data_IF_246120026512
#
_entry.id   IF_246120026512
#
_cell.length_a   1.000
_cell.length_b   1.000
_cell.length_c   1.000
_cell.angle_alpha   90.00
_cell.angle_beta   90.00
_cell.angle_gamma   90.00
#
_symmetry.space_group_name_H-M   'P 1'
#
loop_
_entity.id
_entity.type
_entity.pdbx_description
1 polymer ?
#
# COMPACT_ATOMS: atom_id res chain seq x y z
N UNK A 1 25.24 20.52 -6.84
CA UNK A 1 25.04 19.42 -6.15
C UNK A 1 24.23 18.46 -6.78
N UNK A 2 24.66 17.33 -6.98
CA UNK A 2 23.48 16.41 -7.87
C UNK A 2 23.43 15.25 -7.09
N UNK A 3 22.14 15.28 -6.81
CA UNK A 3 21.66 13.96 -5.59
C UNK A 3 21.47 12.29 -6.81
N UNK A 4 22.33 11.64 -6.63
CA UNK A 4 22.49 10.40 -7.73
C UNK A 4 21.61 9.87 -6.36
N UNK A 5 20.62 9.54 -6.36
CA UNK A 5 20.56 8.04 -5.50
C UNK A 5 20.49 7.25 -5.80
N UNK A 6 22.12 6.36 -5.98
CA UNK A 6 22.22 5.52 -5.64
C UNK A 6 21.52 5.43 -4.27
N UNK A 7 21.22 3.80 -4.18
CA UNK A 7 20.43 3.59 -2.59
C UNK A 7 21.93 3.23 -2.06
N UNK A 8 22.71 4.14 -1.70
CA UNK A 8 24.19 3.85 -1.04
C UNK A 8 23.97 4.59 0.25
N UNK A 9 24.61 3.36 0.47
CA UNK A 9 24.36 3.39 2.46
C UNK A 9 25.65 3.09 3.27
N UNK A 10 25.84 4.17 3.60
CA UNK A 10 27.59 3.38 4.33
C UNK A 10 27.07 2.22 5.47
N UNK A 11 27.74 1.43 5.07
CA UNK A 11 27.06 -0.06 5.27
C UNK A 11 27.43 -0.17 7.15
N UNK A 12 27.97 0.50 7.41
CA UNK A 12 28.44 0.27 9.26
C UNK A 12 27.35 1.19 10.13
N UNK A 13 26.24 1.49 9.52
CA UNK A 13 24.94 2.41 10.44
C UNK A 13 23.10 2.31 9.67
N UNK A 14 22.89 0.59 9.39
CA UNK A 14 21.69 0.53 8.92
C UNK A 14 20.40 0.06 10.11
N UNK A 15 19.50 0.82 10.33
CA UNK A 15 18.32 -0.09 10.64
C UNK A 15 17.00 -0.09 9.31
N UNK A 16 16.28 -1.39 8.99
CA UNK A 16 16.24 -1.57 7.93
C UNK A 16 15.35 -0.86 7.08
N UNK A 17 16.14 -0.67 5.95
CA UNK A 17 15.73 1.06 5.62
C UNK A 17 15.48 0.63 3.88
N UNK A 18 15.01 -0.51 3.45
CA UNK A 18 14.63 -0.42 1.88
C UNK A 18 13.91 -1.54 1.89
N UNK A 19 12.43 -0.44 1.89
CA UNK A 19 11.07 -1.02 1.64
C UNK A 19 10.65 -0.62 0.86
N UNK A 20 10.15 -1.06 -0.13
CA UNK A 20 9.15 -0.62 -1.72
C UNK A 20 8.71 0.84 -1.31
N UNK A 21 7.91 0.81 -0.09
CA UNK A 21 7.71 2.13 -0.10
C UNK A 21 8.40 3.45 0.07
N UNK A 22 9.80 3.32 0.87
CA UNK A 22 10.71 4.42 0.88
C UNK A 22 11.30 4.74 -0.73
N UNK A 23 11.38 3.82 -1.50
CA UNK A 23 11.60 3.56 -3.04
C UNK A 23 10.29 4.37 -3.80
N UNK A 24 9.24 4.14 -3.60
CA UNK A 24 8.65 4.39 -4.21
C UNK A 24 8.46 6.13 -4.25
N UNK A 25 8.90 6.80 -2.93
CA UNK A 25 8.74 8.51 -2.58
C UNK A 25 10.09 9.04 -3.85
N UNK A 26 11.03 8.20 -4.10
CA UNK A 26 12.24 8.52 -4.60
C UNK A 26 11.42 7.93 -6.26
N UNK A 27 11.04 7.39 -6.67
CA UNK A 27 10.10 7.05 -7.45
C UNK A 27 9.63 8.22 -8.27
N UNK A 28 8.56 8.56 -7.49
CA UNK A 28 7.72 9.61 -7.55
C UNK A 28 8.29 10.99 -8.07
N UNK A 29 9.08 11.13 -7.67
CA UNK A 29 10.40 12.61 -8.00
C UNK A 29 11.15 12.04 -9.54
N UNK A 30 11.13 11.44 -9.51
CA UNK A 30 11.38 10.50 -10.89
C UNK A 30 10.62 10.54 -12.03
N UNK A 31 9.23 10.09 -11.71
CA UNK A 31 7.96 10.11 -12.36
C UNK A 31 7.84 11.94 -12.81
N UNK A 32 7.81 12.78 -11.56
CA UNK A 32 7.59 14.51 -11.67
C UNK A 32 9.00 14.68 -12.61
N UNK A 33 9.96 14.01 -12.20
CA UNK A 33 11.02 15.27 -13.40
C UNK A 33 11.01 14.61 -15.05
N UNK A 34 10.50 13.52 -15.24
CA UNK A 34 10.28 12.50 -16.06
C UNK A 34 9.01 13.32 -17.28
N UNK A 35 7.85 13.69 -16.18
CA UNK A 35 7.02 14.73 -16.67
C UNK A 35 7.75 16.28 -17.15
N UNK A 36 8.37 16.53 -16.33
CA UNK A 36 8.98 18.20 -16.79
C UNK A 36 10.27 17.64 -17.85
N UNK A 37 11.03 17.28 -17.92
CA UNK A 37 11.86 17.29 -18.75
C UNK A 37 11.67 16.37 -19.58
N UNK A 38 11.36 15.31 -20.01
CA UNK A 38 11.26 14.29 -20.70
C UNK A 38 12.19 13.04 -20.07
N UNK A 39 11.78 11.55 -20.34
CA UNK A 39 12.75 10.69 -20.11
C UNK A 39 14.13 10.63 -20.18
N UNK A 40 14.67 10.94 -21.36
CA UNK A 40 15.89 11.02 -21.67
C UNK A 40 16.37 11.94 -20.14
N UNK A 41 16.12 12.70 -20.25
CA UNK A 41 16.73 13.86 -19.27
C UNK A 41 16.86 13.76 -17.14
N UNK A 42 15.64 12.68 -17.27
CA UNK A 42 15.36 12.13 -15.96
C UNK A 42 16.19 10.79 -15.83
N UNK A 43 16.33 9.92 -16.71
CA UNK A 43 17.34 8.74 -17.11
C UNK A 43 18.63 10.02 -16.20
N UNK A 44 19.15 10.78 -17.01
CA UNK A 44 20.33 11.25 -16.99
C UNK A 44 20.51 11.98 -15.69
N UNK A 45 19.79 12.60 -15.45
CA UNK A 45 19.90 13.59 -14.43
C UNK A 45 19.57 12.89 -12.60
N UNK A 46 18.67 12.34 -12.87
CA UNK A 46 18.28 11.50 -11.37
C UNK A 46 18.07 10.34 -11.70
N UNK A 47 17.92 9.08 -12.25
CA UNK A 47 17.85 7.86 -12.37
C UNK A 47 17.02 7.02 -10.94
N UNK A 48 16.14 6.73 -10.85
CA UNK A 48 16.00 5.73 -9.58
C UNK A 48 15.72 4.34 -10.16
N UNK A 49 16.56 3.53 -9.97
CA UNK A 49 16.65 1.98 -10.34
C UNK A 49 16.93 1.04 -9.43
N UNK A 50 15.91 0.27 -9.06
CA UNK A 50 15.95 -1.09 -8.33
C UNK A 50 16.62 -2.65 -9.47
N UNK A 51 17.49 -3.03 -9.17
CA UNK A 51 17.86 -4.13 -9.67
C UNK A 51 17.61 -5.50 -9.25
N UNK A 52 16.88 -6.26 -10.25
CA UNK A 52 16.15 -7.25 -9.78
C UNK A 52 17.27 -8.30 -9.78
N UNK A 53 16.70 -9.26 -8.09
CA UNK A 53 17.06 -9.84 -7.52
C UNK A 53 18.27 -9.86 -6.41
N UNK A 54 18.84 -8.73 -6.72
CA UNK A 54 19.56 -8.01 -5.49
C UNK A 54 19.02 -8.35 -4.26
N UNK A 55 20.16 -7.98 -3.15
CA UNK A 55 19.56 -7.59 -2.10
C UNK A 55 20.91 -6.27 -1.33
N UNK A 56 20.33 -5.71 -0.11
CA UNK A 56 21.25 -4.89 0.32
C UNK A 56 23.05 -5.01 0.06
N UNK A 57 22.87 -6.32 1.08
CA UNK A 57 24.37 -6.75 1.14
C UNK A 57 25.13 -7.26 0.05
N UNK A 58 25.04 -7.68 -1.14
CA UNK A 58 25.33 -7.35 -2.31
C UNK A 58 26.12 -6.00 -2.37
N UNK A 59 25.35 -5.13 -2.64
CA UNK A 59 26.35 -3.84 -2.16
C UNK A 59 27.78 -3.55 -1.83
N UNK A 60 27.46 -4.64 -0.65
CA UNK A 60 28.62 -4.92 0.60
C UNK A 60 29.38 -6.06 0.50
N UNK A 61 30.13 -6.68 -0.68
CA UNK A 61 30.66 -7.63 -0.49
C UNK A 61 31.31 -8.31 0.46
N UNK A 62 31.59 -8.83 1.39
CA UNK A 62 31.92 -9.46 2.67
C UNK A 62 30.94 -9.89 3.99
N UNK A 63 29.81 -9.65 4.20
CA UNK A 63 29.11 -9.62 4.74
C UNK A 63 27.23 -9.71 4.95
N UNK A 64 27.04 -10.26 5.54
CA UNK A 64 25.50 -10.46 5.35
C UNK A 64 25.17 -9.49 6.48
N UNK A 65 24.03 -8.36 5.78
CA UNK A 65 22.99 -7.94 6.82
C UNK A 65 22.29 -8.02 7.30
N UNK A 66 21.94 -8.27 8.81
CA UNK A 66 20.93 -8.71 9.70
C UNK A 66 19.93 -8.52 9.40
N UNK A 67 18.67 -9.02 8.62
CA UNK A 67 17.15 -8.64 8.34
C UNK A 67 17.10 -8.85 7.14
N UNK A 68 18.16 -8.74 5.82
CA UNK A 68 18.14 -9.16 4.35
C UNK A 68 17.34 -9.88 4.28
N UNK A 69 16.63 -10.38 3.22
CA UNK A 69 15.98 -11.46 2.39
C UNK A 69 17.38 -11.80 1.55
N UNK A 70 17.74 -13.21 1.52
CA UNK A 70 18.60 -13.40 0.53
C UNK A 70 18.41 -13.28 -0.83
N UNK A 71 19.89 -12.71 -1.12
CA UNK A 71 19.50 -12.75 -3.52
C UNK A 71 19.69 -13.56 -3.66
N UNK A 72 18.88 -13.38 -5.08
CA UNK A 72 18.64 -14.79 -5.97
C UNK A 72 19.73 -15.11 -7.03
N UNK A 73 20.80 -14.23 -6.68
CA UNK A 73 21.84 -14.63 -7.74
C UNK A 73 22.87 -14.52 -6.69
N UNK A 74 24.20 -15.27 -7.14
CA UNK A 74 25.68 -15.00 -6.51
C UNK A 74 26.05 -14.10 -6.52
N UNK A 75 27.02 -13.34 -5.89
CA UNK A 75 27.80 -12.32 -5.42
C UNK A 75 28.45 -11.55 -6.69
N UNK A 76 28.82 -12.48 -7.64
CA UNK A 76 30.11 -12.06 -8.68
C UNK A 76 28.62 -11.74 -10.09
N UNK A 77 27.17 -12.60 -9.80
CA UNK A 77 26.57 -11.90 -10.51
C UNK A 77 26.38 -10.25 -10.34
N UNK A 78 25.50 -10.05 -9.07
CA UNK A 78 25.25 -8.80 -8.73
C UNK A 78 26.38 -8.32 -8.51
N UNK A 79 27.79 -8.44 -8.03
CA UNK A 79 28.81 -7.16 -8.82
C UNK A 79 28.84 -6.80 -10.21
N UNK A 80 28.40 -7.48 -10.75
CA UNK A 80 28.58 -7.32 -12.58
C UNK A 80 27.60 -6.58 -12.98
N UNK A 81 26.10 -6.63 -11.85
CA UNK A 81 24.79 -6.36 -12.31
C UNK A 81 24.90 -4.41 -11.89
N UNK A 82 25.91 -4.24 -10.67
CA UNK A 82 25.80 -2.88 -10.28
C UNK A 82 27.10 -1.82 -10.52
N UNK A 83 28.06 -3.04 -11.16
CA UNK A 83 28.65 -2.91 -11.69
C UNK A 83 28.59 -1.88 -13.24
N UNK A 84 28.12 -2.96 -13.92
CA UNK A 84 27.29 -2.60 -15.47
C UNK A 84 26.55 -1.02 -14.78
N UNK A 85 25.51 -0.72 -14.43
CA UNK A 85 24.70 0.11 -13.93
C UNK A 85 25.30 1.25 -13.77
N UNK A 86 26.45 1.24 -12.82
CA UNK A 86 26.87 2.26 -12.31
C UNK A 86 27.82 2.63 -13.68
N UNK A 87 28.70 2.01 -14.31
CA UNK A 87 29.61 2.32 -15.02
C UNK A 87 28.67 3.59 -16.35
N UNK A 88 27.34 2.77 -16.48
CA UNK A 88 26.51 3.50 -17.54
C UNK A 88 26.39 4.39 -17.20
N UNK A 89 25.84 5.04 -16.03
CA UNK A 89 25.38 6.32 -15.21
C UNK A 89 26.81 7.42 -15.49
N UNK A 90 27.80 7.28 -14.45
CA UNK A 90 29.45 7.75 -14.81
C UNK A 90 29.46 7.73 -15.95
N UNK A 91 29.16 7.17 -17.83
CA UNK A 91 29.60 7.38 -19.22
C UNK A 91 28.65 8.65 -19.27
N UNK A 92 27.85 8.50 -18.79
CA UNK A 92 26.75 10.24 -19.28
C UNK A 92 27.34 11.17 -18.76
N UNK A 93 28.24 10.97 -17.51
CA UNK A 93 28.33 12.10 -17.21
C UNK A 93 30.14 12.22 -17.16
N UNK A 94 30.53 11.14 -17.63
CA UNK A 94 31.93 11.50 -18.26
C UNK A 94 32.72 12.29 -19.64
N UNK A 95 32.97 13.17 -19.77
CA UNK A 95 33.25 14.06 -21.00
C UNK A 95 34.01 13.27 -21.83
N UNK A 96 34.93 12.60 -21.24
CA UNK A 96 36.16 11.14 -22.38
C UNK A 96 34.97 10.30 -22.85
N UNK A 97 33.81 10.06 -22.79
CA UNK A 97 32.78 8.50 -23.18
C UNK A 97 31.38 9.16 -23.98
N UNK A 98 31.37 9.61 -25.02
CA UNK A 98 30.82 10.27 -25.88
C UNK A 98 30.44 9.26 -26.60
N UNK A 99 31.43 8.00 -26.71
CA UNK A 99 31.01 7.23 -27.90
C UNK A 99 30.51 6.04 -26.99
N UNK A 100 30.22 6.51 -25.68
CA UNK A 100 29.56 4.94 -24.86
C UNK A 100 28.14 5.66 -24.35
N UNK A 101 27.98 7.12 -24.83
CA UNK A 101 26.83 7.55 -24.02
C UNK A 101 25.49 7.07 -24.61
N UNK A 102 25.29 6.53 -25.65
CA UNK A 102 23.86 6.35 -26.29
C UNK A 102 23.70 4.28 -25.40
N UNK A 103 24.28 3.93 -25.77
CA UNK A 103 24.63 2.30 -24.86
C UNK A 103 24.39 2.54 -24.01
N UNK A 104 24.77 3.44 -22.89
CA UNK A 104 25.00 3.67 -21.24
C UNK A 104 23.30 4.13 -20.98
N UNK A 105 22.81 5.38 -22.04
CA UNK A 105 21.73 5.57 -22.02
C UNK A 105 20.54 4.14 -22.02
N UNK A 106 20.82 3.56 -22.78
CA UNK A 106 19.91 2.38 -23.18
C UNK A 106 19.76 1.75 -22.30
N UNK A 107 21.23 1.05 -21.51
CA UNK A 107 20.77 0.36 -20.12
C UNK A 107 20.31 1.03 -19.23
N UNK A 108 20.41 2.12 -18.46
CA UNK A 108 20.04 2.84 -17.70
C UNK A 108 18.18 2.53 -18.47
N UNK A 109 17.84 3.40 -19.38
CA UNK A 109 16.68 3.18 -19.81
C UNK A 109 16.12 1.62 -19.47
N UNK A 110 16.75 0.62 -19.83
CA UNK A 110 16.08 -1.02 -19.49
C UNK A 110 15.47 -1.11 -18.42
N UNK A 111 16.67 -0.54 -16.84
CA UNK A 111 16.69 -0.61 -15.87
C UNK A 111 15.19 -0.18 -15.42
N UNK A 112 15.42 0.87 -15.90
CA UNK A 112 14.56 1.88 -15.59
C UNK A 112 12.87 1.73 -15.83
N UNK A 113 12.85 0.77 -16.74
CA UNK A 113 11.85 -0.06 -17.68
C UNK A 113 11.13 -1.04 -16.44
N UNK A 114 12.24 -1.64 -15.46
CA UNK A 114 12.13 -2.69 -14.94
C UNK A 114 11.64 -2.65 -13.23
N UNK A 115 11.96 -1.12 -13.10
CA UNK A 115 12.00 -0.48 -11.63
C UNK A 115 10.33 0.08 -12.15
N UNK A 116 10.13 0.88 -12.90
CA UNK A 116 8.52 0.99 -13.46
C UNK A 116 7.63 -0.52 -13.05
N UNK A 117 8.16 -1.29 -13.92
CA UNK A 117 6.63 -2.23 -13.66
C UNK A 117 6.65 -2.98 -12.48
N UNK A 118 7.99 -2.53 -11.45
CA UNK A 118 8.09 -3.06 -9.75
C UNK A 118 6.97 -1.88 -9.34
N UNK A 119 7.56 -0.73 -9.10
CA UNK A 119 7.19 0.49 -8.36
C UNK A 119 6.02 0.80 -9.06
N UNK A 120 5.45 1.27 -9.94
CA UNK A 120 3.72 1.75 -10.43
C UNK A 120 2.98 0.95 -10.32
N UNK A 121 2.90 -0.64 -9.85
CA UNK A 121 1.39 -1.40 -9.20
C UNK A 121 1.20 -0.65 -7.63
N UNK A 122 2.73 -0.77 -7.13
CA UNK A 122 2.55 0.13 -5.71
C UNK A 122 2.44 1.59 -5.17
N UNK A 123 2.50 2.03 -6.51
CA UNK A 123 2.05 3.70 -6.46
C UNK A 123 0.81 3.32 -6.68
N UNK A 124 0.06 2.62 -7.46
CA UNK A 124 -1.74 2.53 -7.73
C UNK A 124 -2.27 2.03 -6.36
N UNK A 125 -1.29 1.25 -5.64
CA UNK A 125 -2.32 1.07 -4.47
C UNK A 125 -1.97 1.93 -3.42
N UNK A 126 -0.62 2.78 -3.54
CA UNK A 126 -1.14 4.26 -2.44
C UNK A 126 -2.05 5.05 -2.86
N UNK A 127 -2.70 5.03 -4.43
CA UNK A 127 -3.49 6.14 -4.72
C UNK A 127 -4.77 5.24 -4.38
N UNK A 128 -5.38 4.28 -3.91
CA UNK A 128 -6.09 3.35 -3.57
C UNK A 128 -6.42 4.10 -1.85
N UNK A 129 -5.66 4.46 -0.86
CA UNK A 129 -5.28 4.62 0.28
C UNK A 129 -6.04 6.05 0.20
N UNK A 130 -5.57 7.08 -0.62
CA UNK A 130 -6.23 8.50 -0.93
C UNK A 130 -5.50 8.85 -2.42
N UNK A 131 -6.52 9.62 -2.98
CA UNK A 131 -6.16 10.39 -4.01
C UNK A 131 -6.93 11.98 -3.85
N UNK A 132 -5.66 12.92 -4.01
CA UNK A 132 -6.35 14.55 -4.81
C UNK A 132 -6.75 14.54 -5.60
N UNK A 133 -7.34 14.16 -6.38
CA UNK A 133 -7.88 14.01 -7.53
C UNK A 133 -9.44 14.36 -7.60
N UNK A 134 -9.90 13.90 -6.47
CA UNK A 134 -11.76 13.69 -6.11
C UNK A 134 -11.61 15.02 -4.86
N UNK A 135 -12.46 15.84 -5.21
CA UNK A 135 -13.34 17.16 -4.57
C UNK A 135 -14.41 16.59 -4.41
N UNK A 136 -15.51 16.00 -5.14
CA UNK A 136 -16.51 15.95 -4.99
C UNK A 136 -17.61 16.30 -3.44
N UNK A 137 -16.73 15.48 -2.81
CA UNK A 137 -17.19 15.62 -1.07
C UNK A 137 -16.08 16.23 -0.30
N UNK A 138 -15.30 15.79 -0.14
CA UNK A 138 -14.22 16.40 0.40
C UNK A 138 -12.90 17.28 -0.43
N UNK A 139 -12.77 18.67 0.10
CA UNK A 139 -11.60 19.38 -0.66
C UNK A 139 -9.82 18.51 0.04
N UNK A 140 -10.04 17.56 1.16
CA UNK A 140 -8.91 16.73 1.08
C UNK A 140 -8.38 15.30 0.27
N UNK A 141 -9.50 15.32 -0.41
CA UNK A 141 -9.67 14.02 -1.75
C UNK A 141 -10.37 13.08 -1.04
N UNK A 142 -10.34 12.14 -2.11
CA UNK A 142 -11.41 10.58 -1.38
C UNK A 142 -10.19 9.49 -1.35
N UNK A 143 -10.74 8.58 -0.65
CA UNK A 143 -10.14 6.99 -0.87
C UNK A 143 -10.74 6.07 -1.99
N UNK A 144 -10.72 5.86 -2.51
CA UNK A 144 -10.72 4.82 -3.88
C UNK A 144 -11.53 3.59 -3.03
N UNK A 145 -10.69 3.39 -2.16
CA UNK A 145 -10.65 1.80 -1.11
C UNK A 145 -11.90 1.81 -0.10
N UNK A 146 -12.02 3.03 0.28
CA UNK A 146 -13.40 3.50 1.17
C UNK A 146 -14.84 3.10 0.10
N UNK A 147 -14.60 3.69 -1.30
CA UNK A 147 -15.98 3.49 -1.81
C UNK A 147 -16.37 2.10 -2.25
N UNK A 148 -14.71 0.92 -2.73
CA UNK A 148 -14.86 0.07 -2.64
C UNK A 148 -15.47 -0.69 -1.97
N UNK A 149 -15.00 -0.61 -0.51
CA UNK A 149 -14.93 -1.30 0.57
C UNK A 149 -16.73 -0.85 0.70
N UNK A 150 -17.85 -0.19 0.68
CA UNK A 150 -18.59 0.24 1.05
C UNK A 150 -19.52 -0.64 -0.03
N UNK A 151 -18.86 -0.71 -1.60
CA UNK A 151 -19.59 -1.36 -2.66
C UNK A 151 -19.58 -3.34 -1.93
N UNK A 152 -18.34 -3.53 -1.65
CA UNK A 152 -18.68 -5.11 -1.04
C UNK A 152 -18.95 -4.88 0.19
N UNK A 153 -19.33 -4.61 0.91
CA UNK A 153 -19.83 -4.49 2.37
C UNK A 153 -22.10 -4.41 2.04
N UNK A 154 -21.79 -3.63 1.05
CA UNK A 154 -23.75 -3.45 0.46
C UNK A 154 -23.70 -4.84 0.21
N UNK A 155 -23.36 -5.68 -0.43
CA UNK A 155 -23.26 -7.18 -0.28
C UNK A 155 -24.76 -7.24 -1.84
N UNK A 156 -24.84 -6.14 -2.64
CA UNK A 156 -26.19 -6.18 -3.27
C UNK A 156 -25.81 -7.27 -4.68
N UNK A 157 -27.01 -7.71 -4.93
CA UNK A 157 -27.44 -8.64 -6.46
C UNK A 157 -26.32 -7.56 -7.52
N UNK A 158 -25.67 -8.23 -9.16
CA UNK A 158 -25.57 -7.62 -10.06
C UNK A 158 -25.95 -6.51 -10.52
N UNK A 159 -27.49 -7.03 -10.22
CA UNK A 159 -28.81 -5.29 -10.85
C UNK A 159 -28.72 -4.36 -9.98
N UNK A 160 -28.38 -4.51 -8.71
CA UNK A 160 -29.06 -3.60 -7.51
C UNK A 160 -27.72 -2.85 -7.07
N UNK A 161 -26.61 -3.45 -7.74
CA UNK A 161 -25.57 -2.71 -7.26
C UNK A 161 -25.49 -1.50 -8.57
N UNK A 162 -25.99 -1.76 -9.39
CA UNK A 162 -25.96 -0.55 -10.13
C UNK A 162 -26.71 1.00 -9.94
N UNK A 163 -27.27 0.59 -9.19
CA UNK A 163 -28.44 1.45 -8.15
C UNK A 163 -27.76 2.49 -7.08
N UNK A 164 -26.16 1.63 -6.66
CA UNK A 164 -25.61 2.01 -5.67
C UNK A 164 -24.60 2.81 -6.77
N UNK A 165 -24.57 4.10 -5.76
CA UNK A 165 -23.15 4.86 -6.25
C UNK A 165 -22.17 5.93 -4.70
N UNK A 166 -21.02 5.49 -4.87
CA UNK A 166 -20.46 5.76 -3.46
C UNK A 166 -20.01 7.00 -4.01
N UNK A 167 -19.65 8.30 -3.02
CA UNK A 167 -18.74 8.69 -2.99
C UNK A 167 -18.20 8.87 -1.79
N UNK A 168 -17.15 9.04 -1.79
CA UNK A 168 -15.75 9.13 -0.20
C UNK A 168 -15.55 10.52 -0.11
N UNK A 169 -15.25 10.92 1.57
CA UNK A 169 -14.80 12.31 1.63
C UNK A 169 -13.51 11.70 2.52
N UNK A 170 -12.19 11.93 2.21
CA UNK A 170 -11.62 11.98 2.78
C UNK A 170 -11.03 12.85 3.68
N UNK A 171 -10.44 12.21 5.22
CA UNK A 171 -9.99 13.62 6.18
C UNK A 171 -8.59 13.51 6.17
N UNK A 172 -7.59 14.03 6.43
CA UNK A 172 -6.49 14.36 6.47
C UNK A 172 -5.80 14.02 8.35
N UNK A 173 -6.65 14.67 8.93
CA UNK A 173 -6.98 14.36 10.77
C UNK A 173 -7.82 13.58 10.90
N UNK A 174 -7.50 12.32 12.18
CA UNK A 174 -8.91 11.93 12.78
C UNK A 174 -9.73 12.57 13.41
N UNK A 175 -9.41 13.80 13.83
CA UNK A 175 -10.93 14.80 14.41
C UNK A 175 -11.45 15.28 13.44
N UNK A 176 -10.94 15.82 12.54
CA UNK A 176 -12.10 15.74 10.79
C UNK A 176 -12.85 14.54 10.64
N UNK A 177 -12.23 13.34 10.54
CA UNK A 177 -13.09 12.22 10.38
C UNK A 177 -14.21 11.80 11.55
N UNK A 178 -13.45 12.08 13.16
CA UNK A 178 -14.42 11.83 14.31
C UNK A 178 -16.29 12.81 13.85
N UNK A 179 -15.90 13.85 13.55
CA UNK A 179 -17.11 14.40 13.03
C UNK A 179 -17.73 14.46 11.85
N UNK A 180 -17.41 13.79 10.51
CA UNK A 180 -17.81 13.06 9.89
C UNK A 180 -18.55 11.69 9.78
N UNK A 181 -19.72 11.75 8.97
CA UNK A 181 -20.55 10.59 8.86
C UNK A 181 -20.99 10.42 7.63
N UNK A 182 -20.99 9.19 7.49
CA UNK A 182 -21.94 8.49 6.11
C UNK A 182 -23.19 8.88 5.90
N UNK A 183 -23.17 9.47 5.06
CA UNK A 183 -24.85 10.00 4.25
C UNK A 183 -25.42 9.62 3.27
N UNK A 184 -26.71 9.41 3.21
CA UNK A 184 -27.46 9.33 1.72
C UNK A 184 -28.15 9.93 1.26
N UNK A 185 -28.18 9.73 -0.10
CA UNK A 185 -29.47 11.04 -0.78
C UNK A 185 -30.23 9.55 -1.74
N UNK A 186 -31.99 9.69 -1.96
CA UNK A 186 -31.74 8.50 -2.75
C UNK A 186 -32.73 9.55 -3.92
N UNK A 187 -32.37 8.99 -4.98
CA UNK A 187 -32.80 9.49 -6.74
C UNK A 187 -33.48 8.74 -7.24
N UNK A 188 -34.68 8.69 -7.20
CA UNK A 188 -35.71 7.63 -7.50
C UNK A 188 -35.43 6.40 -7.26
N UNK A 189 -34.98 5.20 -8.03
CA UNK A 189 -34.43 4.15 -7.87
C UNK A 189 -32.99 3.80 -7.77
N UNK A 190 -32.09 4.85 -7.31
CA UNK A 190 -30.85 4.92 -7.34
C UNK A 190 -30.45 5.85 -5.87
N UNK A 191 -29.24 5.06 -5.17
CA UNK A 191 -29.36 5.55 -4.12
C UNK A 191 -27.72 6.20 -3.88
N UNK A 192 -27.32 7.09 -3.42
CA UNK A 192 -26.11 7.73 -3.27
C UNK A 192 -25.50 7.55 -2.37
N UNK A 193 -24.44 7.08 -1.49
CA UNK A 193 -24.06 6.85 -0.59
C UNK A 193 -22.66 8.44 -0.77
N UNK A 194 -22.27 8.65 0.98
CA UNK A 194 -21.30 9.27 0.67
C UNK A 194 -20.35 8.77 2.19
N UNK A 195 -19.37 7.83 1.98
CA UNK A 195 -18.53 7.97 3.25
C UNK A 195 -17.58 8.90 3.87
N UNK A 196 -16.95 8.46 4.64
CA UNK A 196 -16.02 9.10 5.05
C UNK A 196 -14.34 8.91 5.53
N UNK A 197 -13.53 8.62 5.07
CA UNK A 197 -12.35 8.37 5.10
C UNK A 197 -10.81 8.61 5.89
N UNK A 198 -10.23 8.08 6.53
CA UNK A 198 -9.12 8.87 7.14
C UNK A 198 -7.85 7.47 7.20
N UNK A 199 -6.46 8.03 6.46
CA UNK A 199 -5.95 7.22 6.63
C UNK A 199 -4.56 7.44 7.95
N UNK A 200 -4.14 6.56 8.56
CA UNK A 200 -2.86 6.80 9.79
C UNK A 200 -1.90 6.08 8.64
N UNK A 201 -0.69 7.21 8.88
CA UNK A 201 0.77 6.80 8.44
C UNK A 201 2.03 6.51 9.95
N UNK A 202 2.76 5.50 9.45
CA UNK A 202 3.60 5.76 10.14
C UNK A 202 4.04 6.93 10.61
N UNK A 203 4.94 7.55 11.68
CA UNK A 203 4.84 9.22 11.60
C UNK A 203 6.19 8.89 11.41
N UNK A 204 6.74 9.85 10.61
CA UNK A 204 8.88 9.47 10.29
C UNK A 204 9.35 10.80 10.88
N UNK A 205 9.82 10.11 12.01
CA UNK A 205 10.18 10.98 13.12
C UNK A 205 11.68 10.98 12.83
N UNK A 206 12.23 10.49 12.32
CA UNK A 206 14.00 10.17 11.38
C UNK A 206 14.69 9.77 10.41
N UNK A 207 13.02 9.92 9.14
CA UNK A 207 14.09 9.82 8.19
C UNK A 207 14.23 8.08 7.73
N UNK A 208 14.25 7.65 8.57
CA UNK A 208 14.74 6.32 8.62
C UNK A 208 14.23 5.49 7.18
N UNK A 209 13.62 5.91 6.47
CA UNK A 209 13.09 4.76 5.75
C UNK A 209 12.00 4.12 5.85
N UNK A 210 10.71 4.48 7.48
CA UNK A 210 9.43 4.31 6.91
C UNK A 210 8.83 3.58 5.73
N UNK A 211 7.91 2.28 6.11
CA UNK A 211 6.48 2.49 5.57
C UNK A 211 5.91 3.69 5.41
N UNK A 212 5.71 4.03 3.36
CA UNK A 212 4.85 5.24 3.05
C UNK A 212 3.50 4.55 2.90
N UNK A 213 3.01 3.44 3.00
CA UNK A 213 1.82 3.09 2.56
C UNK A 213 1.29 3.19 4.51
N UNK A 214 -0.41 3.30 4.41
CA UNK A 214 -0.71 3.58 5.34
C UNK A 214 -1.04 2.62 6.38
N UNK A 215 -1.04 2.71 7.80
CA UNK A 215 -0.54 1.58 8.75
C UNK A 215 -2.35 1.25 8.51
N UNK A 216 -3.23 2.13 8.52
CA UNK A 216 -4.61 1.31 8.30
C UNK A 216 -5.50 2.60 7.63
N UNK A 217 -6.75 2.15 7.06
CA UNK A 217 -7.49 3.01 6.20
C UNK A 217 -8.61 3.05 7.34
N UNK A 218 -9.10 3.77 7.56
CA UNK A 218 -10.52 3.83 8.64
C UNK A 218 -11.73 4.62 7.62
N UNK A 219 -12.46 4.00 7.49
CA UNK A 219 -13.52 4.25 6.40
C UNK A 219 -15.06 3.42 7.52
N UNK A 220 -16.01 4.98 7.61
CA UNK A 220 -16.96 5.17 8.25
C UNK A 220 -17.93 4.74 6.53
N UNK A 221 -18.84 3.94 6.68
CA UNK A 221 -19.50 3.15 5.62
C UNK A 221 -21.19 3.19 6.34
N UNK A 222 -21.51 2.98 5.44
CA UNK A 222 -23.50 2.47 5.93
C UNK A 222 -23.22 1.01 5.84
N UNK A 223 -23.86 0.22 6.98
CA UNK A 223 -24.25 -0.89 6.94
C UNK A 223 -25.30 -1.56 5.59
N UNK A 224 -25.06 -2.44 5.18
CA UNK A 224 -25.57 -3.56 3.84
C UNK A 224 -27.36 -3.63 4.15
N UNK A 225 -27.45 -3.79 5.38
CA UNK A 225 -29.23 -3.22 6.33
C UNK A 225 -29.32 -2.08 5.33
N UNK A 226 -28.66 -0.76 5.83
CA UNK A 226 -28.92 0.41 5.63
C UNK A 226 -29.41 0.55 4.06
N UNK A 227 -27.92 -0.05 3.24
CA UNK A 227 -28.28 0.03 2.22
C UNK A 227 -29.22 -0.37 1.05
N UNK A 228 -29.43 -1.84 1.51
CA UNK A 228 -31.19 -2.82 0.80
C UNK A 228 -31.72 -1.71 1.50
N UNK A 229 -32.27 -1.48 2.75
CA UNK A 229 -33.38 -0.65 3.05
C UNK A 229 -33.45 0.89 2.04
N UNK A 230 -32.80 1.35 2.05
CA UNK A 230 -32.85 2.22 1.23
C UNK A 230 -33.18 2.25 -0.46
N UNK A 231 -32.53 1.17 -0.84
CA UNK A 231 -32.61 0.37 -2.14
C UNK A 231 -34.13 -0.09 -2.38
N UNK A 232 -34.88 -0.58 -1.25
CA UNK A 232 -35.75 -1.42 -1.68
C UNK A 232 -35.71 -2.43 -2.27
N UNK A 233 -34.17 -3.43 -1.27
CA UNK A 233 -33.95 -5.21 -2.01
C UNK A 233 -33.27 -5.60 -0.76
N UNK A 234 -32.62 -6.59 -0.95
CA UNK A 234 -32.19 -7.68 -0.12
C UNK A 234 -30.66 -7.45 -0.32
N UNK A 235 -29.74 -7.55 0.66
CA UNK A 235 -28.37 -7.83 0.53
C UNK A 235 -28.49 -9.23 0.68
N UNK A 236 -27.62 -10.00 -0.49
CA UNK A 236 -27.59 -11.52 -0.35
C UNK A 236 -26.55 -11.44 0.51
N UNK A 237 -25.72 -10.81 1.40
CA UNK A 237 -24.86 -11.25 2.73
C UNK A 237 -25.03 -10.18 3.87
N UNK A 238 -26.09 -10.34 4.34
CA UNK A 238 -26.23 -9.21 5.74
C UNK A 238 -25.26 -9.52 6.26
N UNK A 239 -24.62 -7.88 7.31
CA UNK A 239 -23.16 -8.40 8.33
C UNK A 239 -21.79 -8.75 7.66
N UNK A 240 -21.54 -8.93 6.56
CA UNK A 240 -19.80 -8.65 6.07
C UNK A 240 -19.20 -8.25 7.19
N UNK A 241 -18.14 -8.63 7.71
CA UNK A 241 -17.58 -8.29 8.75
C UNK A 241 -16.16 -7.76 8.06
N UNK A 242 -15.38 -6.86 8.81
CA UNK A 242 -14.22 -5.90 8.15
C UNK A 242 -13.32 -6.62 7.76
N UNK A 243 -12.79 -8.06 8.47
CA UNK A 243 -12.44 -8.81 8.60
C UNK A 243 -12.36 -9.48 6.30
N UNK A 244 -13.77 -8.98 5.97
CA UNK A 244 -13.64 -9.56 4.42
C UNK A 244 -13.70 -8.15 3.70
N UNK A 245 -13.76 -7.39 4.04
CA UNK A 245 -13.01 -6.15 2.91
C UNK A 245 -11.37 -6.03 3.38
N UNK A 246 -10.71 -6.57 4.64
CA UNK A 246 -9.51 -6.83 4.45
C UNK A 246 -8.85 -7.99 3.38
N UNK A 247 -9.40 -9.21 3.38
CA UNK A 247 -9.46 -10.12 2.20
C UNK A 247 -9.04 -9.31 0.72
N UNK A 248 -10.80 -8.04 0.61
CA UNK A 248 -10.23 -7.18 -0.67
C UNK A 248 -9.15 -6.98 -1.26
N UNK A 249 -8.70 -6.25 0.20
CA UNK A 249 -7.48 -5.57 0.33
C UNK A 249 -6.50 -6.54 -0.28
N UNK A 250 -6.33 -7.67 -0.09
CA UNK A 250 -5.21 -8.30 -0.52
C UNK A 250 -5.36 -9.25 -2.10
N UNK A 251 -6.99 -9.14 -2.32
CA UNK A 251 -7.28 -9.53 -3.72
C UNK A 251 -6.73 -8.69 -4.50
N UNK A 252 -7.06 -7.19 -4.57
CA UNK A 252 -6.23 -5.83 -5.09
C UNK A 252 -4.86 -5.60 -5.04
N UNK A 253 -4.12 -6.54 -3.81
CA UNK A 253 -2.81 -5.88 -4.09
C UNK A 253 -2.47 -6.97 -5.01
N UNK A 254 -2.85 -8.31 -4.97
CA UNK A 254 -2.35 -9.36 -5.49
C UNK A 254 -2.23 -9.01 -7.50
N UNK A 255 -3.56 -8.57 -7.32
CA UNK A 255 -4.59 -8.25 -9.09
C UNK A 255 -3.17 -6.93 -9.22
N UNK A 256 -2.97 -6.00 -8.26
CA UNK A 256 -1.69 -4.95 -8.99
C UNK A 256 -0.54 -5.75 -8.55
N UNK A 257 -0.10 -6.40 -7.99
CA UNK A 257 1.07 -6.93 -7.97
C UNK A 257 2.10 -7.09 -9.49
N UNK A 258 3.28 -7.16 -9.49
CA UNK A 258 3.95 -7.58 -10.68
C UNK A 258 4.21 -8.88 -10.61
N UNK A 259 3.89 -9.74 -11.66
CA UNK A 259 3.77 -11.10 -11.59
C UNK A 259 5.07 -11.60 -10.78
N UNK A 260 6.47 -11.69 -11.31
CA UNK A 260 7.50 -11.53 -10.26
C UNK A 260 7.22 -11.62 -9.31
N UNK A 261 6.49 -10.48 -8.64
CA UNK A 261 6.53 -10.11 -6.89
C UNK A 261 5.45 -11.26 -6.21
N UNK A 262 4.39 -11.36 -7.36
CA UNK A 262 3.03 -12.43 -6.65
C UNK A 262 3.74 -14.06 -6.74
N UNK A 263 4.51 -14.19 -8.12
CA UNK A 263 5.17 -15.58 -8.01
C UNK A 263 6.56 -15.77 -6.69
N UNK A 264 6.73 -15.00 -6.55
CA UNK A 264 8.33 -14.92 -5.56
C UNK A 264 7.26 -15.66 -4.35
N UNK A 265 6.51 -14.32 -3.86
CA UNK A 265 5.05 -14.19 -2.80
C UNK A 265 4.56 -15.73 -2.66
N UNK A 266 3.85 -16.09 -3.52
CA UNK A 266 3.28 -17.23 -3.69
C UNK A 266 4.13 -18.37 -3.55
N UNK A 267 5.10 -19.10 -3.92
CA UNK A 267 6.51 -19.66 -3.60
C UNK A 267 6.83 -19.73 -2.34
N UNK A 268 7.60 -18.50 -1.32
CA UNK A 268 8.17 -18.63 -0.65
C UNK A 268 7.47 -17.50 0.35
N UNK A 269 6.51 -16.91 0.66
CA UNK A 269 5.83 -15.66 1.27
C UNK A 269 5.26 -16.29 2.17
N UNK A 270 4.91 -15.54 3.33
CA UNK A 270 3.80 -16.22 4.13
C UNK A 270 2.73 -15.52 4.33
N UNK A 271 1.21 -15.99 4.66
CA UNK A 271 0.13 -15.67 4.18
C UNK A 271 -0.57 -14.67 4.88
N UNK A 272 -1.69 -14.39 4.71
CA UNK A 272 -2.48 -13.69 5.56
C UNK A 272 -3.71 -14.44 6.56
N UNK A 273 -3.56 -14.18 7.93
CA UNK A 273 -4.42 -15.22 8.63
C UNK A 273 -5.64 -13.93 9.05
N UNK A 274 -7.07 -13.76 8.63
CA UNK A 274 -8.08 -12.49 9.11
C UNK A 274 -8.74 -12.65 10.39
N UNK A 275 -8.36 -12.83 11.25
CA UNK A 275 -9.06 -12.77 12.63
C UNK A 275 -10.63 -12.46 12.94
N UNK A 276 -11.49 -12.75 13.62
CA UNK A 276 -12.74 -11.78 13.81
C UNK A 276 -12.39 -10.95 14.25
N UNK A 277 -13.75 -9.59 14.07
CA UNK A 277 -13.43 -8.25 14.36
C UNK A 277 -13.62 -7.95 15.73
N UNK A 278 -12.75 -6.89 16.23
CA UNK A 278 -12.79 -6.41 17.85
C UNK A 278 -14.02 -5.02 17.49
N UNK A 279 -15.16 -5.70 18.64
CA UNK A 279 -16.24 -4.92 18.75
C UNK A 279 -15.63 -3.57 18.71
N UNK A 280 -15.70 -2.15 18.88
CA UNK A 280 -15.78 -1.09 19.09
C UNK A 280 -17.21 0.00 19.91
N UNK A 281 -17.00 0.59 21.39
CA UNK A 281 -18.22 0.67 21.51
C UNK A 281 -18.63 1.93 22.00
N UNK A 282 -17.76 3.15 20.93
CA UNK A 282 -18.39 4.28 20.22
C UNK A 282 -17.43 4.95 19.31
N UNK A 283 -17.54 6.09 18.77
CA UNK A 283 -17.25 6.49 17.39
C UNK A 283 -16.07 6.76 17.68
N UNK A 284 -15.87 8.17 19.02
CA UNK A 284 -14.52 8.68 19.37
C UNK A 284 -13.40 7.70 19.83
N UNK A 285 -14.02 6.46 20.69
CA UNK A 285 -13.12 5.42 20.61
C UNK A 285 -12.50 4.76 19.42
N UNK A 286 -12.84 4.35 18.40
CA UNK A 286 -13.24 4.22 17.62
C UNK A 286 -12.22 4.80 16.35
N UNK A 287 -12.40 5.87 16.21
CA UNK A 287 -11.35 7.44 15.69
C UNK A 287 -9.88 7.00 16.23
N UNK A 288 -10.09 7.45 17.72
CA UNK A 288 -8.94 7.54 18.20
C UNK A 288 -7.87 7.11 19.15
N UNK A 289 -8.55 5.64 19.70
CA UNK A 289 -7.99 4.58 20.37
C UNK A 289 -7.64 3.51 19.74
N UNK A 290 -8.86 2.72 18.46
CA UNK A 290 -8.81 1.74 18.30
C UNK A 290 -7.87 1.92 16.86
N UNK A 291 -7.19 0.61 16.55
CA UNK A 291 -6.34 0.61 15.39
C UNK A 291 -6.55 -1.05 14.88
N UNK A 292 -5.90 -1.21 13.41
CA UNK A 292 -5.59 -1.96 13.14
C UNK A 292 -4.88 -2.82 13.80
N UNK A 293 -4.67 -4.29 13.84
CA UNK A 293 -3.64 -5.04 15.00
C UNK A 293 -3.35 -5.78 13.64
N UNK A 294 -1.99 -5.53 13.77
CA UNK A 294 -1.40 -6.49 12.48
C UNK A 294 -0.05 -7.15 13.61
N UNK A 295 -0.42 -8.61 13.63
CA UNK A 295 0.50 -9.42 14.67
C UNK A 295 1.40 -10.67 13.59
N UNK A 296 2.31 -10.42 13.21
CA UNK A 296 2.81 -11.45 12.39
C UNK A 296 3.59 -13.01 13.18
N UNK A 297 3.09 -13.99 12.82
CA UNK A 297 3.66 -15.05 13.03
C UNK A 297 4.05 -16.22 12.44
N UNK A 298 4.56 -17.30 12.56
CA UNK A 298 5.48 -18.17 11.62
C UNK A 298 4.58 -18.69 10.12
N UNK A 299 3.82 -18.34 9.85
CA UNK A 299 2.72 -18.70 9.00
C UNK A 299 2.38 -17.70 8.36
N UNK A 300 1.81 -16.77 8.63
CA UNK A 300 0.68 -15.53 7.94
C UNK A 300 1.59 -13.95 8.88
N UNK A 301 0.76 -12.98 8.53
CA UNK A 301 0.22 -11.91 8.88
C UNK A 301 -0.98 -11.64 9.77
N UNK A 302 -1.16 -12.32 11.05
CA UNK A 302 -2.53 -12.07 11.46
C UNK A 302 -3.11 -10.15 11.57
N UNK A 303 -4.70 -10.48 11.04
CA UNK A 303 -5.56 -8.97 11.21
C UNK A 303 -6.42 -8.98 11.72
N UNK A 304 -6.66 -8.48 12.84
CA UNK A 304 -8.36 -8.17 13.44
C UNK A 304 -8.01 -6.61 13.00
N UNK A 305 -9.42 -6.20 12.61
CA UNK A 305 -10.11 -4.91 12.48
C UNK A 305 -10.87 -4.91 13.60
N UNK A 306 -10.76 -3.40 14.30
CA UNK A 306 -11.49 -2.36 15.20
C UNK A 306 -13.20 -2.23 14.02
N UNK A 307 -14.41 -2.64 14.49
CA UNK A 307 -15.42 -2.73 13.82
C UNK A 307 -16.51 -2.03 14.67
N UNK A 308 -17.20 -0.61 13.85
CA UNK A 308 -18.32 -0.58 15.05
C UNK A 308 -19.64 -0.91 14.00
N UNK A 309 -20.67 -1.31 14.06
CA UNK A 309 -21.63 -1.71 13.65
C UNK A 309 -23.16 -1.21 14.65
N UNK A 310 -24.04 -0.33 13.66
CA UNK A 310 -25.57 -0.44 14.79
C UNK A 310 -26.34 -0.53 14.03
N UNK A 311 -27.43 -1.31 14.56
CA UNK A 311 -28.62 -1.17 14.09
C UNK A 311 -29.25 -0.30 13.40
N UNK A 312 -29.92 -0.37 12.30
CA UNK A 312 -30.78 0.28 11.45
C UNK A 312 -31.91 1.41 12.05
N UNK A 313 -32.36 0.84 13.52
CA UNK A 313 -33.66 1.14 14.49
C UNK A 313 -32.75 2.07 15.70
N UNK A 314 -31.11 1.63 15.50
CA UNK A 314 -30.21 2.61 16.68
C UNK A 314 -31.00 4.21 16.84
N UNK A 315 -31.09 4.71 17.92
CA UNK A 315 -31.19 5.78 18.43
C UNK A 315 -29.87 6.80 17.87
N UNK A 316 -28.83 6.52 18.07
CA UNK A 316 -27.90 7.53 17.41
C UNK A 316 -26.83 6.83 16.30
N UNK A 317 -26.33 7.03 15.37
CA UNK A 317 -26.36 6.86 14.04
C UNK A 317 -27.02 5.34 13.47
N UNK A 318 -27.62 5.46 12.99
CA UNK A 318 -28.84 4.66 12.59
C UNK A 318 -28.00 3.50 11.68
N UNK A 319 -27.40 2.19 11.39
CA UNK A 319 -27.53 1.58 10.37
C UNK A 319 -26.11 1.82 9.36
N UNK A 320 -24.94 2.28 10.49
CA UNK A 320 -23.72 2.71 10.34
C UNK A 320 -22.82 1.34 10.17
N UNK A 321 -21.74 0.79 9.77
CA UNK A 321 -20.43 0.18 9.61
C UNK A 321 -19.29 1.15 9.54
N UNK A 322 -18.62 1.64 10.76
CA UNK A 322 -17.16 1.74 10.86
C UNK A 322 -16.35 0.64 10.67
N UNK A 323 -15.03 0.42 9.53
CA UNK A 323 -14.00 -0.84 9.44
C UNK A 323 -12.47 0.24 9.95
N UNK A 324 -11.67 -0.37 10.33
CA UNK A 324 -10.27 -0.29 10.35
C UNK A 324 -9.62 -1.16 9.02
N UNK A 325 -9.43 -0.95 8.11
CA UNK A 325 -9.18 -1.26 7.01
C UNK A 325 -7.57 -1.63 6.87
N UNK A 326 -7.18 -2.78 5.98
CA UNK A 326 -5.63 -2.96 5.71
C UNK A 326 -5.82 -2.27 4.19
N UNK A 327 -4.53 -1.30 4.53
CA UNK A 327 -4.24 -0.69 3.24
C UNK A 327 -3.60 -2.02 2.31
N UNK A 328 -3.95 -1.43 0.58
CA UNK A 328 -3.40 -2.47 -0.09
C UNK A 328 -2.05 -2.11 -0.71
N UNK A 329 -1.55 -1.01 -0.25
CA UNK A 329 0.02 -0.47 -0.82
C UNK A 329 0.62 -1.68 0.75
N UNK A 330 0.09 -1.14 1.84
CA UNK A 330 0.71 -2.14 2.70
C UNK A 330 0.60 -3.78 2.86
N UNK A 331 0.12 -4.09 1.98
CA UNK A 331 -0.27 -5.68 1.37
C UNK A 331 1.13 -5.83 0.49
N UNK A 332 1.10 -5.30 -0.62
CA UNK A 332 2.37 -5.49 -1.53
C UNK A 332 3.54 -5.21 -0.92
N UNK A 333 3.96 -4.14 0.32
CA UNK A 333 4.64 -4.05 0.96
C UNK A 333 5.00 -5.21 1.71
N UNK A 334 3.98 -5.84 2.41
CA UNK A 334 4.59 -7.03 3.11
C UNK A 334 4.82 -8.43 2.06
N UNK A 335 3.78 -8.68 1.05
CA UNK A 335 4.52 -9.47 -0.42
C UNK A 335 5.89 -9.31 -0.74
N UNK A 336 6.11 -8.33 -1.20
CA UNK A 336 7.85 -8.08 -1.33
C UNK A 336 8.96 -7.70 -0.48
N UNK A 337 8.29 -7.54 0.90
CA UNK A 337 9.55 -7.32 1.50
C UNK A 337 9.51 -8.92 3.26
N UNK A 338 8.57 -8.82 4.25
CA UNK A 338 8.59 -8.66 5.22
C UNK A 338 8.07 -10.31 4.87
N UNK A 339 7.10 -10.64 4.43
CA UNK A 339 6.64 -12.12 4.43
C UNK A 339 7.23 -13.08 3.86
N UNK A 340 8.76 -12.68 3.13
CA UNK A 340 9.57 -13.41 2.55
C UNK A 340 10.98 -13.76 3.27
N UNK A 341 10.89 -12.97 4.45
CA UNK A 341 12.14 -13.42 5.97
C UNK A 341 11.64 -14.26 6.48
N UNK A 342 12.43 -15.63 7.29
CA UNK A 342 12.30 -16.62 7.94
C UNK A 342 11.33 -16.48 9.16
N UNK A 343 10.42 -17.28 9.28
CA UNK A 343 9.34 -17.20 10.06
C UNK A 343 10.44 -16.86 11.68
N UNK A 344 9.95 -15.68 12.18
CA UNK A 344 10.69 -15.65 13.47
C UNK A 344 10.80 -16.64 14.62
N UNK A 345 11.66 -17.59 14.70
CA UNK A 345 11.86 -18.75 15.75
C UNK A 345 11.38 -18.26 17.24
N UNK A 346 11.42 -16.74 17.42
CA UNK A 346 11.04 -16.52 18.54
C UNK A 346 10.17 -16.87 19.01
N UNK A 347 9.48 -17.56 18.93
CA UNK A 347 7.80 -18.54 19.30
C UNK A 347 8.12 -20.11 19.42
N UNK A 348 9.64 -20.26 19.66
CA UNK A 348 9.75 -21.64 20.13
C UNK A 348 10.43 -21.34 21.24
N UNK A 349 10.72 -20.33 21.82
CA UNK A 349 11.39 -20.78 23.55
C UNK A 349 10.53 -20.33 24.41
N UNK A 350 10.35 -21.34 25.27
CA UNK A 350 9.78 -21.41 26.88
C UNK A 350 8.37 -22.44 26.61
N UNK A 351 8.29 -23.34 25.99
CA UNK A 351 8.08 -24.69 27.24
C UNK A 351 9.45 -25.10 27.88
N UNK A 352 9.20 -24.60 29.02
CA UNK A 352 9.70 -25.48 29.97
C UNK A 352 9.04 -26.17 31.35
#
# INVERSE_FOLDING_TARGET
>A
MYDVVWVDFPCEAFKPSQRPGKISTWWHQFLKLRQQKGLEAAATDKPVIVLPKLNHSDFCPGFDVPGDLPAEVGQQEATRTIGETVSAFVALHWKGAEAKKASALELLKSQLAWTEGLLSPYLEAQDLERTAADHNVSSEGSSPFCSRAQHVLAGLSAADAQRLQVQDGFHITSPNLEHCHPTWTVDGKKLLVRSCSHTNYYPDISNTGKITAAEEIGCKLLSAERVAQQLQTHAEHQRLPCAAMNRVAVQVAEQLAAESTLRRYREKGRGWCFLDDSPSVAGPVWVFKDRLALKENSTCMAVQSPSMLTDVNARIYPGIHYCKLLSPARVLDWMMTDSLKPGSQSDLSIIV
#
